data_IF_049058738809
#
_entry.id   IF_049058738809
#
_cell.length_a   1.000
_cell.length_b   1.000
_cell.length_c   1.000
_cell.angle_alpha   90.00
_cell.angle_beta   90.00
_cell.angle_gamma   90.00
#
_symmetry.space_group_name_H-M   'P 1'
#
loop_
_entity.id
_entity.type
_entity.pdbx_description
1 polymer ?
#
# COMPACT_ATOMS: atom_id res chain seq x y z
N UNK A 1 15.08 -6.23 -3.10
CA UNK A 1 14.53 -5.85 -4.32
C UNK A 1 13.29 -5.66 -4.69
N UNK A 2 12.10 -6.62 -3.46
CA UNK A 2 10.39 -5.91 -3.84
C UNK A 2 10.21 -4.21 -3.78
N UNK A 3 11.21 -3.51 -2.75
CA UNK A 3 11.16 -2.14 -2.80
C UNK A 3 11.60 -1.40 -3.67
N UNK A 4 12.69 -1.90 -4.26
CA UNK A 4 13.37 -1.09 -5.69
C UNK A 4 11.81 -0.94 -7.06
N UNK A 5 11.58 -2.29 -7.20
CA UNK A 5 10.94 -2.50 -7.90
C UNK A 5 9.22 -1.96 -7.78
N UNK A 6 8.96 -1.57 -6.41
CA UNK A 6 7.60 -1.07 -6.12
C UNK A 6 8.08 0.15 -5.92
N UNK A 7 9.01 0.95 -5.94
CA UNK A 7 9.74 2.31 -5.92
C UNK A 7 9.77 2.98 -7.37
N UNK A 8 10.34 2.20 -8.36
CA UNK A 8 10.39 2.04 -9.28
C UNK A 8 8.98 1.90 -10.47
N UNK A 9 8.20 1.32 -10.37
CA UNK A 9 6.54 1.02 -10.47
C UNK A 9 5.75 2.39 -10.29
N UNK A 10 5.91 2.94 -8.98
CA UNK A 10 5.22 4.34 -8.75
C UNK A 10 5.59 5.44 -9.38
N UNK A 11 7.04 5.76 -9.16
CA UNK A 11 7.98 6.74 -10.50
C UNK A 11 7.52 6.66 -11.95
N UNK A 12 7.42 5.51 -12.96
CA UNK A 12 6.36 5.17 -13.67
C UNK A 12 5.45 5.47 -14.14
N UNK A 13 4.59 5.54 -13.45
CA UNK A 13 3.22 5.31 -13.13
C UNK A 13 2.70 6.88 -12.89
N UNK A 14 4.00 7.80 -12.20
CA UNK A 14 3.66 9.19 -12.03
C UNK A 14 2.70 9.03 -10.60
N UNK A 15 2.38 7.97 -10.03
CA UNK A 15 1.37 8.10 -8.92
C UNK A 15 1.79 8.33 -7.51
N UNK A 16 0.92 9.19 -6.68
CA UNK A 16 1.60 9.52 -4.83
C UNK A 16 1.51 8.57 -4.13
N UNK A 17 0.76 7.09 -4.86
CA UNK A 17 0.71 5.96 -3.11
C UNK A 17 1.16 4.69 -4.27
N UNK A 18 1.64 3.56 -4.14
CA UNK A 18 1.30 2.14 -4.66
C UNK A 18 0.95 1.17 -3.75
N UNK A 19 -0.16 0.83 -3.83
CA UNK A 19 -0.22 -0.63 -2.13
C UNK A 19 0.08 -1.55 -3.23
N UNK A 20 0.81 -2.06 -2.37
CA UNK A 20 1.48 -3.54 -2.93
C UNK A 20 0.45 -4.90 -1.96
N UNK A 21 -0.31 -5.92 -2.79
CA UNK A 21 -0.56 -6.61 -2.08
C UNK A 21 0.47 -7.94 -2.10
N UNK A 22 0.75 -9.23 -1.17
CA UNK A 22 1.49 -10.09 -1.06
C UNK A 22 0.38 -11.57 -1.52
N UNK A 23 0.27 -11.33 -2.84
CA UNK A 23 -0.95 -11.88 -3.45
C UNK A 23 -0.63 -13.65 -3.23
N UNK A 24 0.51 -14.01 -3.05
CA UNK A 24 0.77 -15.44 -2.71
C UNK A 24 0.28 -15.87 -1.40
N UNK A 25 -0.18 -14.73 -0.49
CA UNK A 25 -0.65 -15.09 0.64
C UNK A 25 -2.38 -15.19 0.66
N UNK A 26 -2.64 -14.15 -0.04
CA UNK A 26 -4.34 -13.60 -0.08
C UNK A 26 -5.02 -14.28 -0.99
N UNK A 27 -4.45 -15.34 -1.96
CA UNK A 27 -5.44 -16.06 -2.98
C UNK A 27 -6.45 -17.39 -1.65
N UNK A 28 -7.72 -17.05 -1.80
CA UNK A 28 -8.52 -18.05 -0.87
C UNK A 28 -8.50 -17.61 0.42
N UNK A 29 -7.92 -16.32 0.53
CA UNK A 29 -7.90 -15.87 2.51
C UNK A 29 -9.08 -15.25 2.57
N UNK A 30 -9.90 -14.20 3.98
CA UNK A 30 -10.40 -13.28 3.83
C UNK A 30 -9.54 -12.13 4.92
N UNK A 31 -8.11 -12.53 5.19
CA UNK A 31 -7.31 -11.90 5.66
C UNK A 31 -6.23 -11.36 4.36
N UNK A 32 -5.78 -9.90 4.52
CA UNK A 32 -4.91 -9.08 3.81
C UNK A 32 -3.64 -8.96 4.34
N UNK A 33 -2.42 -8.26 3.54
CA UNK A 33 -1.40 -8.12 4.45
C UNK A 33 -0.94 -6.89 3.16
N UNK A 34 -1.06 -5.93 3.36
CA UNK A 34 -0.49 -4.49 2.61
C UNK A 34 0.33 -3.91 2.78
N UNK A 35 1.55 -3.51 1.75
CA UNK A 35 3.04 -2.84 1.63
C UNK A 35 2.90 -1.35 0.79
N UNK A 36 2.61 -0.49 1.57
CA UNK A 36 2.35 0.94 1.30
C UNK A 36 3.80 1.94 0.46
N UNK A 37 3.92 1.93 -0.74
CA UNK A 37 5.22 3.07 -0.74
C UNK A 37 4.49 4.47 -1.62
N UNK A 38 5.03 5.15 -0.79
CA UNK A 38 4.84 6.69 -1.38
C UNK A 38 5.99 7.34 -1.21
N UNK A 39 6.14 8.80 -0.84
CA UNK A 39 7.24 9.82 -0.62
C UNK A 39 7.86 9.49 0.44
N UNK A 40 7.41 9.15 1.37
CA UNK A 40 8.05 9.26 2.89
C UNK A 40 8.99 7.98 2.95
N UNK A 41 8.51 6.79 1.54
CA UNK A 41 8.92 5.36 1.94
C UNK A 41 8.10 4.48 2.05
N UNK A 42 8.76 3.38 3.00
CA UNK A 42 7.61 2.57 3.08
C UNK A 42 6.77 2.05 4.12
N UNK A 43 5.46 1.23 4.61
CA UNK A 43 4.46 1.63 5.32
C UNK A 43 3.84 0.31 5.26
N UNK A 44 4.03 -0.81 5.89
CA UNK A 44 3.27 -1.99 6.07
C UNK A 44 2.28 -1.79 7.37
N UNK A 45 1.14 -2.41 6.69
CA UNK A 45 0.03 -2.64 6.92
C UNK A 45 0.05 -4.32 7.18
N UNK A 46 -0.34 -4.30 8.99
CA UNK A 46 -0.23 -5.98 9.31
C UNK A 46 -1.17 -6.33 8.46
N UNK A 47 -1.40 -7.25 9.06
CA UNK A 47 -2.44 -8.77 8.18
C UNK A 47 -3.79 -8.48 8.80
N UNK A 48 -4.65 -8.39 8.37
CA UNK A 48 -6.40 -8.34 8.69
C UNK A 48 -6.89 -8.38 7.84
N UNK A 49 -8.34 -8.36 8.21
CA UNK A 49 -9.36 -8.91 7.20
C UNK A 49 -9.53 -7.29 5.90
N UNK A 50 -10.17 -8.22 5.11
CA UNK A 50 -10.25 -7.11 3.94
C UNK A 50 -10.98 -5.98 4.09
N UNK A 51 -11.99 -5.29 4.75
CA UNK A 51 -12.45 -4.26 5.48
C UNK A 51 -11.27 -3.29 6.52
N UNK A 52 -10.80 -4.02 7.48
CA UNK A 52 -9.99 -3.45 8.37
C UNK A 52 -8.95 -2.79 7.45
N UNK A 53 -8.17 -3.86 6.70
CA UNK A 53 -6.99 -3.40 6.09
C UNK A 53 -7.35 -2.29 4.66
N UNK A 54 -8.32 -2.23 4.02
CA UNK A 54 -9.77 -1.35 3.42
C UNK A 54 -9.55 0.42 3.94
N UNK A 55 -10.00 0.33 5.05
CA UNK A 55 -9.55 1.51 5.91
C UNK A 55 -8.45 1.81 6.06
N UNK A 56 -7.79 1.17 6.85
CA UNK A 56 -6.03 1.14 6.84
C UNK A 56 -5.42 2.00 5.76
N UNK A 57 -5.78 1.69 4.92
CA UNK A 57 -5.36 2.10 3.38
C UNK A 57 -5.66 3.56 3.09
N UNK A 58 -7.19 3.84 3.10
CA UNK A 58 -8.03 4.66 2.83
C UNK A 58 -7.57 5.77 3.85
N UNK A 59 -7.51 5.68 4.98
CA UNK A 59 -7.05 6.74 6.35
C UNK A 59 -5.07 7.03 6.03
N UNK A 60 -4.47 6.24 4.82
CA UNK A 60 -2.91 6.64 5.00
C UNK A 60 -2.81 7.63 3.57
N UNK A 61 -4.07 7.20 2.44
CA UNK A 61 -4.32 7.74 1.20
C UNK A 61 -4.85 9.55 1.46
N UNK A 62 -5.82 9.16 2.86
CA UNK A 62 -6.08 11.10 2.97
C UNK A 62 -5.53 11.80 3.72
N UNK A 63 -4.24 11.15 4.22
CA UNK A 63 -3.39 11.14 4.81
C UNK A 63 -2.11 12.04 3.92
N UNK A 64 -2.00 11.58 2.91
CA UNK A 64 -1.23 11.85 1.90
C UNK A 64 -1.66 13.28 1.32
N UNK A 65 -2.95 12.87 0.58
CA UNK A 65 -3.46 13.79 0.44
C UNK A 65 -4.08 14.78 0.78
N UNK A 66 -4.41 15.10 1.98
CA UNK A 66 -4.33 16.81 3.08
C UNK A 66 -2.68 17.34 2.63
N UNK A 67 -1.64 16.52 2.76
CA UNK A 67 -0.04 17.31 2.81
C UNK A 67 0.42 17.70 1.87
N UNK A 68 -1.19 16.69 0.36
CA UNK A 68 -0.31 17.74 -0.54
C UNK A 68 -1.28 18.76 -1.12
N UNK A 69 -2.31 19.28 -0.09
CA UNK A 69 -2.54 20.53 -0.72
C UNK A 69 -2.12 21.22 0.28
#
# INVERSE_FOLDING_TARGET
KLREHATAKRKKKNIPLLAANLAQDAIGSDDNELLLFDAAGEHRLPRADKLTTARALLQHAVTLYKKGK
#
